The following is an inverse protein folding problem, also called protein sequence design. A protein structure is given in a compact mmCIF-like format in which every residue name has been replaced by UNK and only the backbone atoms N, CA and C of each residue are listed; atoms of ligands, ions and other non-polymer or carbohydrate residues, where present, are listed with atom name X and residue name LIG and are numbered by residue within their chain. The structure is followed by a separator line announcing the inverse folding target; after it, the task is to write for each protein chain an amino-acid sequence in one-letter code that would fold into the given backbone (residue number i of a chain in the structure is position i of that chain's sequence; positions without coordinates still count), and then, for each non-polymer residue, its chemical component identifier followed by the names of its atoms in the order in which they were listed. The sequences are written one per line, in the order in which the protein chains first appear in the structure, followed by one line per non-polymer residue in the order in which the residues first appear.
data_IF_518459236388
#
_entry.id   IF_518459236388
#
_cell.length_a   1.000
_cell.length_b   1.000
_cell.length_c   1.000
_cell.angle_alpha   90.00
_cell.angle_beta   90.00
_cell.angle_gamma   90.00
#
_symmetry.space_group_name_H-M   'P 1'
#
loop_
_entity.id
_entity.type
_entity.pdbx_description
1 polymer ?
#
# COMPACT_ATOMS: atom_id res chain seq x y z
N UNK A 1 -14.22 7.18 -0.53
CA UNK A 1 -13.62 6.35 0.51
C UNK A 1 -13.88 4.96 0.56
N UNK A 2 -12.93 3.94 0.99
CA UNK A 2 -13.05 2.57 0.76
C UNK A 2 -13.34 1.68 1.70
N UNK A 3 -13.49 0.70 1.96
CA UNK A 3 -13.61 0.12 3.26
C UNK A 3 -11.75 -0.58 3.71
N UNK A 4 -12.02 -1.30 4.82
CA UNK A 4 -10.52 -1.64 4.79
C UNK A 4 -9.52 -1.91 4.05
N UNK A 5 -10.07 -3.19 3.11
CA UNK A 5 -9.39 -3.56 1.94
C UNK A 5 -9.86 -3.66 1.22
N UNK A 6 -9.54 -4.47 -0.02
CA UNK A 6 -10.12 -4.57 -1.40
C UNK A 6 -11.10 -5.71 -1.37
N UNK A 7 -12.12 -5.47 -1.56
CA UNK A 7 -13.56 -6.47 -1.33
C UNK A 7 -13.75 -6.73 0.29
N UNK A 8 -13.80 -5.40 0.73
CA UNK A 8 -14.55 -5.08 2.10
C UNK A 8 -16.09 -4.78 1.94
N UNK A 9 -16.70 -5.24 2.19
CA UNK A 9 -18.05 -4.86 2.62
C UNK A 9 -18.69 -3.96 3.52
N UNK A 10 -18.47 -3.29 4.40
CA UNK A 10 -18.14 -2.34 5.06
C UNK A 10 -19.56 -2.16 6.05
N UNK A 11 -20.06 -3.35 5.75
CA UNK A 11 -21.64 -2.93 6.75
C UNK A 11 -21.43 -2.67 8.26
N UNK A 12 -20.53 -2.42 8.64
CA UNK A 12 -19.85 -1.59 9.94
C UNK A 12 -20.32 -0.34 10.09
N UNK A 13 -20.56 0.39 8.86
CA UNK A 13 -21.11 2.58 8.50
C UNK A 13 -21.73 2.39 7.76
N UNK A 14 -22.94 4.11 7.73
CA UNK A 14 -23.47 4.37 7.18
C UNK A 14 -22.93 4.47 5.84
N UNK A 15 -23.72 4.95 4.41
CA UNK A 15 -23.62 5.57 3.61
C UNK A 15 -23.54 6.71 3.97
N UNK A 16 -24.46 7.35 4.66
CA UNK A 16 -24.58 9.03 5.06
C UNK A 16 -23.36 9.33 5.68
N UNK A 17 -22.39 8.35 6.32
CA UNK A 17 -21.82 9.05 7.52
C UNK A 17 -20.39 8.93 6.59
N UNK A 18 -19.78 8.45 5.26
CA UNK A 18 -19.20 7.94 4.22
C UNK A 18 -19.31 9.12 3.61
N UNK A 19 -20.59 9.44 3.07
CA UNK A 19 -20.64 10.46 2.42
C UNK A 19 -20.26 12.41 2.91
N UNK A 20 -20.85 12.38 4.32
CA UNK A 20 -20.12 13.57 5.15
C UNK A 20 -18.85 13.20 5.47
N UNK A 21 -17.88 12.19 5.70
CA UNK A 21 -16.75 12.74 5.34
C UNK A 21 -16.06 13.03 4.12
N UNK A 22 -16.94 12.23 2.68
CA UNK A 22 -16.23 12.68 1.21
C UNK A 22 -15.99 14.32 0.79
N UNK A 23 -17.19 14.76 1.30
CA UNK A 23 -16.93 16.84 1.70
C UNK A 23 -16.28 17.04 2.38
N UNK A 24 -15.23 16.25 2.93
CA UNK A 24 -13.94 17.23 3.68
C UNK A 24 -12.59 16.46 3.26
N UNK A 25 -12.67 16.19 1.66
CA UNK A 25 -11.80 15.50 1.03
C UNK A 25 -10.70 16.38 1.30
N UNK A 26 -9.35 16.19 1.72
CA UNK A 26 -8.08 17.43 2.01
C UNK A 26 -7.65 17.42 0.73
N UNK A 27 -7.53 16.65 -0.27
CA UNK A 27 -7.39 17.14 -1.64
C UNK A 27 -7.84 17.48 -2.48
N UNK A 28 -9.19 17.95 -2.02
CA UNK A 28 -10.15 18.92 -2.97
C UNK A 28 -9.80 20.30 -2.14
N UNK A 29 -9.86 20.69 -0.49
CA UNK A 29 -9.42 21.68 -0.08
C UNK A 29 -8.03 22.06 -0.40
N UNK A 30 -7.03 21.08 -0.64
CA UNK A 30 -5.72 21.35 -0.75
C UNK A 30 -5.79 22.27 -2.63
N UNK A 31 -6.76 21.89 -3.18
CA UNK A 31 -6.85 22.31 -4.60
C UNK A 31 -7.27 23.60 -4.38
N UNK A 32 -8.36 23.89 -4.11
CA UNK A 32 -8.88 24.93 -3.63
C UNK A 32 -7.93 26.22 -2.83
N UNK A 33 -7.63 25.74 -1.55
CA UNK A 33 -6.24 26.72 -1.35
C UNK A 33 -5.39 27.12 -2.14
N UNK A 34 -4.88 26.55 -3.67
CA UNK A 34 -3.57 26.19 -4.21
C UNK A 34 -4.08 27.62 -5.35
N UNK A 35 -5.64 27.68 -5.62
CA UNK A 35 -5.78 28.57 -6.75
C UNK A 35 -6.32 29.32 -6.02
N UNK A 36 -7.06 29.29 -4.91
CA UNK A 36 -7.28 30.92 -4.11
C UNK A 36 -6.54 31.61 -4.05
N UNK A 37 -5.72 31.66 -3.26
CA UNK A 37 -4.51 31.96 -1.94
C UNK A 37 -2.42 32.08 -2.88
N UNK A 38 -2.83 30.96 -3.50
CA UNK A 38 -1.48 30.71 -4.23
C UNK A 38 -1.11 31.14 -5.77
N UNK A 39 -2.32 31.07 -6.33
CA UNK A 39 -2.79 31.54 -8.14
C UNK A 39 -2.35 30.67 -9.17
N UNK A 40 -2.43 29.08 -8.11
CA UNK A 40 -2.04 27.96 -9.05
C UNK A 40 -3.59 27.87 -10.33
N UNK A 41 -2.93 27.46 -11.47
CA UNK A 41 -3.60 27.13 -12.65
C UNK A 41 -4.84 26.02 -12.88
N UNK A 42 -5.87 26.03 -12.81
CA UNK A 42 -6.95 24.48 -13.10
C UNK A 42 -6.32 23.57 -13.56
N UNK A 43 -5.49 24.18 -14.91
CA UNK A 43 -4.70 23.54 -16.08
C UNK A 43 -3.51 22.67 -15.41
N UNK A 44 -3.04 23.28 -14.74
CA UNK A 44 -1.86 23.05 -14.15
C UNK A 44 -2.03 21.61 -13.53
N UNK A 45 -2.55 21.54 -12.59
CA UNK A 45 -3.48 20.73 -11.91
C UNK A 45 -3.73 19.67 -12.45
N UNK A 46 -4.66 20.01 -12.92
CA UNK A 46 -5.21 18.81 -14.23
C UNK A 46 -4.04 17.82 -14.95
N UNK A 47 -3.06 18.48 -15.78
CA UNK A 47 -1.74 18.24 -16.43
C UNK A 47 -0.81 17.44 -15.13
N UNK A 48 -0.64 17.47 -14.21
CA UNK A 48 -0.29 16.87 -12.85
C UNK A 48 -1.00 15.63 -12.97
N UNK A 49 -2.15 15.79 -12.83
CA UNK A 49 -3.35 14.37 -12.56
C UNK A 49 -2.82 13.41 -13.78
N UNK A 50 -2.62 13.90 -15.12
CA UNK A 50 -2.53 12.90 -16.31
C UNK A 50 -0.85 12.59 -15.78
N UNK A 51 -0.19 13.28 -16.03
CA UNK A 51 1.21 12.76 -15.90
C UNK A 51 1.36 12.07 -14.66
N UNK A 52 0.60 11.93 -13.09
CA UNK A 52 0.83 11.07 -12.46
C UNK A 52 -0.11 9.67 -12.76
N UNK A 53 -0.57 9.76 -13.06
CA UNK A 53 -2.04 8.27 -13.92
C UNK A 53 -1.10 7.63 -14.50
N UNK A 54 -0.63 8.39 -15.49
CA UNK A 54 0.79 8.15 -16.80
C UNK A 54 1.77 7.27 -15.83
N UNK A 55 1.94 8.02 -14.85
CA UNK A 55 3.47 6.97 -14.21
C UNK A 55 3.05 5.78 -13.32
N UNK A 56 1.88 6.26 -13.09
CA UNK A 56 1.12 4.82 -11.97
C UNK A 56 0.73 4.21 -13.25
N UNK A 57 0.15 4.03 -14.21
CA UNK A 57 -0.24 3.01 -15.05
C UNK A 57 1.26 2.34 -16.07
N UNK A 58 2.33 2.74 -16.34
CA UNK A 58 3.61 2.63 -16.57
C UNK A 58 4.15 1.59 -15.67
N UNK A 59 4.30 1.99 -14.26
CA UNK A 59 4.52 0.90 -13.34
C UNK A 59 3.51 -0.35 -12.88
N UNK A 60 2.68 -0.38 -13.13
CA UNK A 60 1.60 -1.36 -13.23
C UNK A 60 1.58 -2.01 -14.42
N UNK A 61 2.30 -1.71 -15.60
CA UNK A 61 2.70 -2.60 -16.94
C UNK A 61 4.17 -3.47 -16.70
N UNK A 62 4.69 -2.38 -16.30
CA UNK A 62 5.84 -3.30 -15.64
C UNK A 62 5.96 -4.15 -14.62
N UNK A 63 5.14 -3.90 -13.57
CA UNK A 63 5.02 -5.33 -12.42
C UNK A 63 4.40 -6.30 -13.51
N UNK A 64 3.21 -6.33 -13.77
CA UNK A 64 2.88 -7.57 -14.92
C UNK A 64 3.36 -8.21 -15.90
N UNK A 65 4.71 -7.35 -16.01
CA UNK A 65 5.92 -8.07 -17.12
C UNK A 65 6.74 -9.10 -15.90
N UNK A 66 6.87 -8.78 -14.75
CA UNK A 66 7.64 -9.80 -13.93
C UNK A 66 7.47 -11.13 -13.86
N UNK A 67 8.18 -12.21 -14.37
CA UNK A 67 8.27 -13.68 -14.24
C UNK A 67 7.23 -13.95 -12.46
N UNK A 68 6.07 -14.73 -13.23
CA UNK A 68 5.71 -15.79 -11.75
C UNK A 68 6.64 -16.20 -11.07
N UNK A 69 6.79 -16.37 -9.50
CA UNK A 69 7.27 -16.78 -8.42
C UNK A 69 7.86 -18.09 -9.24
N UNK A 70 8.72 -18.72 -8.37
CA UNK A 70 9.03 -20.22 -9.25
C UNK A 70 8.56 -20.82 -7.84
N UNK A 71 8.35 -22.38 -7.88
CA UNK A 71 8.23 -23.20 -6.95
C UNK A 71 8.94 -23.15 -5.91
N UNK A 72 10.71 -23.50 -6.26
CA UNK A 72 11.57 -22.91 -5.32
C UNK A 72 11.69 -22.08 -4.77
N UNK A 73 10.92 -20.80 -4.95
CA UNK A 73 11.14 -19.17 -4.48
C UNK A 73 10.57 -19.31 -2.93
N UNK A 74 9.73 -20.42 -2.44
CA UNK A 74 8.58 -20.61 -1.64
C UNK A 74 9.20 -20.66 -0.51
N UNK A 75 10.55 -21.51 -0.36
CA UNK A 75 11.40 -21.84 0.80
C UNK A 75 12.55 -20.88 0.83
N UNK A 76 13.12 -20.03 0.05
CA UNK A 76 14.03 -18.71 0.26
C UNK A 76 13.31 -17.88 1.46
N UNK A 77 14.33 -17.32 1.58
CA UNK A 77 14.57 -16.83 2.83
C UNK A 77 13.60 -16.97 4.23
N UNK A 78 13.27 -18.53 3.94
CA UNK A 78 13.23 -18.61 5.51
C UNK A 78 13.67 -19.15 6.44
N UNK A 79 15.36 -19.19 6.02
CA UNK A 79 16.32 -19.16 7.44
C UNK A 79 17.86 -18.70 6.76
N UNK A 80 18.09 -18.14 7.63
CA UNK A 80 19.47 -17.43 7.26
C UNK A 80 20.42 -18.21 6.33
N UNK A 81 21.15 -18.31 5.28
CA UNK A 81 22.07 -18.78 4.41
C UNK A 81 23.25 -19.28 5.37
N UNK A 82 23.41 -18.34 6.30
CA UNK A 82 24.80 -18.22 7.25
C UNK A 82 24.36 -19.16 8.69
N UNK A 83 23.32 -19.26 8.69
CA UNK A 83 22.81 -19.82 9.86
C UNK A 83 23.41 -21.26 10.12
N UNK A 84 24.67 -21.93 10.29
CA UNK A 84 25.46 -22.53 10.19
C UNK A 84 24.01 -23.91 11.40
N UNK A 85 24.13 -25.08 10.63
CA UNK A 85 22.95 -26.01 11.29
C UNK A 85 22.99 -25.95 12.53
N UNK A 86 21.19 -25.57 12.81
CA UNK A 86 20.57 -25.44 14.17
C UNK A 86 20.90 -26.57 14.39
N UNK A 87 21.69 -27.19 15.56
CA UNK A 87 21.96 -27.88 16.65
C UNK A 87 20.88 -27.87 17.47
N UNK A 88 19.53 -28.31 17.60
CA UNK A 88 19.15 -28.63 18.75
C UNK A 88 19.25 -28.98 19.70
N UNK A 89 19.23 -28.18 21.15
CA UNK A 89 19.89 -28.81 22.26
C UNK A 89 18.66 -29.08 22.94
N UNK A 90 18.57 -30.24 23.92
CA UNK A 90 17.39 -30.51 24.26
C UNK A 90 17.30 -29.66 25.50
N UNK A 91 16.19 -29.32 25.56
CA UNK A 91 16.08 -28.48 27.46
C UNK A 91 16.50 -29.33 28.51
N UNK A 92 17.25 -29.71 28.76
CA UNK A 92 17.87 -30.19 30.01
C UNK A 92 17.61 -29.55 31.51
N UNK A 93 16.63 -29.92 32.12
CA UNK A 93 16.37 -29.36 33.30
C UNK A 93 17.11 -29.34 34.44
N UNK A 94 18.20 -30.48 34.54
CA UNK A 94 19.26 -30.10 35.41
C UNK A 94 20.27 -29.51 35.27
N UNK A 95 20.48 -28.90 33.57
CA UNK A 95 21.73 -28.49 33.44
C UNK A 95 21.43 -26.62 34.21
N UNK A 96 20.38 -26.25 34.48
CA UNK A 96 19.64 -24.77 34.61
C UNK A 96 20.00 -24.28 36.09
N UNK A 97 20.91 -25.69 36.98
CA UNK A 97 20.92 -25.45 38.62
C UNK A 97 22.22 -25.17 38.88
#
# INVERSE_FOLDING_TARGET
MTGHYFGDNQNYRTKEEVNAWKDKDPILRCKNLLMEDYGVDEEEIAKLREDIKAQVLEACERAKQNPEPKVEDLTEDLYDPELADITWVAFDKKAAK
#
